data_IF_180156264700
#
_entry.id   IF_180156264700
#
_cell.length_a   1.000
_cell.length_b   1.000
_cell.length_c   1.000
_cell.angle_alpha   90.00
_cell.angle_beta   90.00
_cell.angle_gamma   90.00
#
_symmetry.space_group_name_H-M   'P 1'
#
loop_
_entity.id
_entity.type
_entity.pdbx_description
1 polymer ?
#
# COMPACT_ATOMS: atom_id res chain seq x y z
N UNK A 1 -44.68 -34.78 20.82
CA UNK A 1 -43.55 -33.43 21.03
C UNK A 1 -42.80 -33.75 21.72
N UNK A 2 -41.65 -33.30 20.93
CA UNK A 2 -40.24 -32.88 21.09
C UNK A 2 -39.27 -32.55 19.97
N UNK A 3 -39.52 -31.98 19.64
CA UNK A 3 -38.18 -31.48 18.21
C UNK A 3 -37.02 -31.37 19.04
N UNK A 4 -35.45 -32.52 18.58
CA UNK A 4 -34.83 -32.30 18.65
C UNK A 4 -34.59 -31.37 17.33
N UNK A 5 -34.44 -30.16 17.82
CA UNK A 5 -33.53 -29.26 16.97
C UNK A 5 -31.97 -29.18 16.74
N UNK A 6 -31.43 -29.22 15.43
CA UNK A 6 -30.45 -29.11 14.38
C UNK A 6 -29.36 -27.39 14.89
N UNK A 7 -28.57 -28.00 15.55
CA UNK A 7 -27.72 -26.18 15.47
C UNK A 7 -26.06 -26.89 15.36
N UNK A 8 -25.71 -27.28 14.04
CA UNK A 8 -24.51 -26.80 14.02
C UNK A 8 -23.99 -25.34 14.61
N UNK A 9 -22.89 -25.14 15.69
CA UNK A 9 -22.26 -24.48 15.81
C UNK A 9 -20.75 -24.09 14.80
N UNK A 10 -21.29 -23.77 13.93
CA UNK A 10 -19.61 -23.81 12.71
C UNK A 10 -19.24 -22.55 13.88
N UNK A 11 -18.27 -22.94 14.51
CA UNK A 11 -17.41 -21.72 15.03
C UNK A 11 -16.45 -21.64 13.93
N UNK A 12 -17.05 -20.46 13.32
CA UNK A 12 -16.16 -19.87 12.69
C UNK A 12 -15.29 -18.36 13.65
N UNK A 13 -14.16 -19.56 13.71
CA UNK A 13 -12.56 -18.86 13.93
C UNK A 13 -12.15 -18.00 13.20
N UNK A 14 -13.24 -17.06 12.91
CA UNK A 14 -12.21 -15.48 11.52
C UNK A 14 -11.38 -15.39 12.80
N UNK A 15 -10.01 -16.00 11.93
CA UNK A 15 -8.85 -15.33 12.23
C UNK A 15 -8.55 -14.21 11.34
N UNK A 16 -8.56 -13.06 11.86
CA UNK A 16 -7.76 -12.01 11.18
C UNK A 16 -6.74 -11.93 10.93
N UNK A 17 -6.30 -12.72 9.51
CA UNK A 17 -5.40 -12.01 9.05
C UNK A 17 -5.18 -10.70 8.41
N UNK A 18 -4.76 -10.04 9.36
CA UNK A 18 -4.33 -8.91 7.85
C UNK A 18 -3.17 -9.24 8.12
N UNK A 19 -3.12 -9.56 6.55
CA UNK A 19 -1.31 -10.00 5.71
C UNK A 19 -0.92 -8.53 5.51
N UNK A 20 -0.13 -8.60 6.86
CA UNK A 20 1.03 -7.24 6.46
C UNK A 20 2.55 -7.90 5.75
N UNK A 21 2.29 -7.18 4.59
CA UNK A 21 3.47 -7.52 3.73
C UNK A 21 4.79 -6.44 3.86
N UNK A 22 5.26 -6.70 4.31
CA UNK A 22 6.50 -5.74 4.40
C UNK A 22 7.77 -6.11 3.55
N UNK A 23 7.74 -5.29 2.76
CA UNK A 23 8.50 -5.24 1.02
C UNK A 23 9.80 -3.95 1.99
N UNK A 24 10.94 -4.55 1.31
CA UNK A 24 12.25 -3.42 1.76
C UNK A 24 12.65 -3.46 0.03
N UNK A 25 12.96 -2.38 -0.67
CA UNK A 25 13.52 -1.99 -1.62
C UNK A 25 14.94 -1.90 -1.69
N UNK A 26 15.76 -2.43 -2.30
CA UNK A 26 17.27 -1.69 -2.50
C UNK A 26 17.22 -1.11 -4.17
N UNK A 27 17.31 0.16 -4.14
CA UNK A 27 17.63 0.95 -5.21
C UNK A 27 19.44 1.39 -5.53
N UNK A 28 19.85 1.47 -6.53
CA UNK A 28 21.07 1.91 -6.85
C UNK A 28 21.16 2.95 -6.59
N UNK A 29 20.08 3.76 -6.27
CA UNK A 29 20.40 5.55 -5.68
C UNK A 29 20.32 5.73 -4.27
N UNK A 30 20.25 7.25 -4.36
CA UNK A 30 20.51 7.71 -2.27
C UNK A 30 19.09 6.89 -1.79
N UNK A 31 18.35 6.50 -2.30
CA UNK A 31 17.61 6.31 -1.10
C UNK A 31 17.30 4.82 -1.35
N UNK A 32 16.79 4.03 0.13
CA UNK A 32 16.34 3.12 0.32
C UNK A 32 14.79 2.93 1.14
N UNK A 33 13.91 2.40 1.19
CA UNK A 33 12.68 2.01 0.59
C UNK A 33 12.17 1.32 1.80
N UNK A 34 11.24 1.16 3.39
CA UNK A 34 10.38 0.32 3.71
C UNK A 34 9.05 0.63 3.64
N UNK A 35 8.28 -0.42 3.27
CA UNK A 35 6.68 0.12 3.42
C UNK A 35 5.79 -1.04 4.03
N UNK A 36 5.13 -0.71 4.93
CA UNK A 36 4.34 -1.63 4.91
C UNK A 36 2.42 -1.19 3.80
N UNK A 37 1.91 -2.72 2.93
CA UNK A 37 0.85 -2.31 2.42
C UNK A 37 -0.32 -2.90 3.07
N UNK A 38 -1.33 -3.05 3.12
CA UNK A 38 -2.37 -3.82 3.18
C UNK A 38 -3.79 -3.15 2.53
N UNK A 39 -4.14 -4.47 1.97
CA UNK A 39 -5.25 -4.91 1.41
C UNK A 39 -7.03 -5.18 2.24
N UNK A 40 -7.88 -4.01 2.28
CA UNK A 40 -9.23 -3.80 2.89
C UNK A 40 -10.00 -3.72 2.10
N UNK A 41 -11.52 -4.54 2.35
CA UNK A 41 -12.69 -3.58 2.18
C UNK A 41 -13.28 -2.36 2.65
N UNK A 42 -13.37 -1.53 2.00
CA UNK A 42 -13.54 -0.32 2.07
C UNK A 42 -14.70 0.02 3.25
N UNK A 43 -16.37 -1.12 3.28
CA UNK A 43 -17.31 -1.04 4.25
C UNK A 43 -17.53 -2.83 4.25
N UNK A 44 -17.82 -3.00 4.86
CA UNK A 44 -18.80 -4.30 5.05
C UNK A 44 -19.54 -4.41 3.96
N UNK A 45 -20.09 -3.64 3.67
CA UNK A 45 -21.61 -3.73 2.49
C UNK A 45 -20.73 -3.58 1.27
N UNK A 46 -19.59 -3.13 0.89
CA UNK A 46 -18.96 -2.48 -0.34
C UNK A 46 -18.16 -4.07 -0.61
N UNK A 47 -18.54 -4.80 -0.66
CA UNK A 47 -17.59 -6.43 -1.73
C UNK A 47 -17.22 -6.13 -2.75
N UNK A 48 -17.01 -4.80 -3.45
CA UNK A 48 -16.68 -4.64 -4.53
C UNK A 48 -15.63 -4.26 -4.92
N UNK A 49 -15.23 -3.17 -3.70
CA UNK A 49 -14.28 -2.14 -3.41
C UNK A 49 -12.98 -2.53 -2.96
N UNK A 50 -11.90 -2.46 -2.99
CA UNK A 50 -10.48 -2.54 -2.17
C UNK A 50 -9.74 -1.12 -1.71
N UNK A 51 -9.71 -1.21 -0.61
CA UNK A 51 -9.35 -0.36 -0.23
C UNK A 51 -7.47 -0.65 -0.38
N UNK A 52 -6.39 0.17 -0.51
CA UNK A 52 -4.79 0.03 -0.27
C UNK A 52 -4.60 0.80 0.29
N UNK A 53 -4.06 0.52 1.72
CA UNK A 53 -3.65 1.38 2.56
C UNK A 53 -1.87 1.47 2.54
N UNK A 54 -1.26 2.65 2.61
CA UNK A 54 0.28 2.38 2.41
C UNK A 54 0.99 3.20 3.55
N UNK A 55 1.93 2.58 4.37
CA UNK A 55 2.72 3.77 4.83
C UNK A 55 4.51 3.25 4.43
N UNK A 56 4.70 4.12 4.12
CA UNK A 56 6.11 4.17 3.09
C UNK A 56 7.18 5.16 4.06
N UNK A 57 8.66 4.69 4.06
CA UNK A 57 9.58 5.20 4.69
C UNK A 57 10.67 5.19 3.38
N UNK A 58 10.98 6.61 3.07
CA UNK A 58 12.28 7.00 2.57
C UNK A 58 13.37 7.23 3.31
N UNK A 59 14.24 6.68 3.37
CA UNK A 59 15.58 7.29 3.69
C UNK A 59 16.92 6.74 3.15
N UNK A 60 17.70 7.81 3.70
CA UNK A 60 18.69 7.88 2.84
C UNK A 60 20.01 9.02 3.25
N UNK A 61 20.86 9.74 2.55
CA UNK A 61 21.70 10.57 3.60
C UNK A 61 20.75 11.89 4.09
N UNK A 62 20.92 12.42 4.52
CA UNK A 62 20.51 13.72 5.42
C UNK A 62 20.26 14.81 4.25
N UNK A 63 20.99 15.69 3.60
CA UNK A 63 20.82 16.20 2.23
C UNK A 63 20.04 15.75 1.42
N UNK A 64 20.20 14.48 0.61
CA UNK A 64 19.40 13.49 -0.11
C UNK A 64 17.73 13.89 0.42
N UNK A 65 17.64 13.07 1.02
CA UNK A 65 16.55 13.70 2.03
C UNK A 65 15.38 14.74 1.50
N UNK A 66 16.17 16.01 2.09
CA UNK A 66 16.27 17.16 2.02
C UNK A 66 15.98 18.11 0.35
N UNK A 67 16.68 16.65 -0.29
CA UNK A 67 16.57 17.54 -1.41
C UNK A 67 15.27 16.76 -2.42
N UNK A 68 14.76 16.04 -1.93
CA UNK A 68 13.71 15.53 -2.39
C UNK A 68 12.47 17.07 -2.69
N UNK A 69 11.70 17.14 -3.80
CA UNK A 69 10.64 17.68 -4.29
C UNK A 69 9.46 17.61 -4.11
N UNK A 70 9.49 16.59 -4.99
CA UNK A 70 8.23 15.51 -4.97
C UNK A 70 8.16 14.29 -4.99
N UNK A 71 7.17 13.59 -4.88
CA UNK A 71 6.74 12.02 -4.50
C UNK A 71 5.22 11.86 -5.50
N UNK A 72 5.19 10.32 -6.08
CA UNK A 72 4.49 10.20 -6.91
C UNK A 72 4.40 8.74 -6.68
N UNK A 73 3.36 8.06 -6.24
CA UNK A 73 2.92 6.57 -6.09
C UNK A 73 2.59 6.19 -7.47
N UNK A 74 3.26 4.91 -7.48
CA UNK A 74 3.34 4.18 -9.00
C UNK A 74 1.96 3.35 -8.46
N UNK A 75 0.99 3.62 -9.19
CA UNK A 75 0.20 2.32 -9.37
C UNK A 75 0.55 1.16 -10.54
N UNK A 76 0.01 -0.41 -10.55
CA UNK A 76 0.28 -1.24 -11.51
C UNK A 76 -0.43 -0.54 -12.72
N UNK A 77 0.03 -0.45 -13.99
CA UNK A 77 -0.34 0.21 -15.15
C UNK A 77 -1.53 -0.76 -16.05
N UNK A 78 -1.80 -1.84 -15.39
CA UNK A 78 -2.16 -3.00 -16.16
C UNK A 78 -3.35 -2.87 -15.56
N UNK A 79 -3.94 -2.16 -14.23
CA UNK A 79 -5.16 -2.07 -13.32
C UNK A 79 -5.36 -0.88 -12.97
N UNK A 80 -4.80 0.53 -13.70
CA UNK A 80 -4.73 1.79 -13.17
C UNK A 80 -5.91 2.17 -13.75
N UNK A 81 -6.89 1.50 -14.36
CA UNK A 81 -8.47 2.11 -14.65
C UNK A 81 -9.38 1.35 -13.73
N UNK A 82 -9.05 0.27 -12.50
CA UNK A 82 -9.62 0.37 -11.72
C UNK A 82 -9.46 1.44 -10.75
N UNK A 83 -8.65 2.32 -10.44
CA UNK A 83 -8.68 3.14 -9.55
C UNK A 83 -9.57 4.14 -9.36
N UNK A 84 -10.75 4.11 -8.82
CA UNK A 84 -11.63 4.72 -8.21
C UNK A 84 -11.66 6.37 -7.63
N UNK A 85 -10.89 5.48 -6.61
CA UNK A 85 -10.42 6.89 -5.06
C UNK A 85 -9.44 6.99 -5.36
N UNK A 86 -9.04 8.28 -4.85
CA UNK A 86 -7.50 8.68 -3.97
C UNK A 86 -8.13 8.90 -2.74
N UNK A 87 -7.54 8.37 -1.76
CA UNK A 87 -7.94 8.22 -0.41
C UNK A 87 -7.09 9.64 0.28
N UNK A 88 -6.87 9.75 1.98
CA UNK A 88 -5.91 10.89 1.84
C UNK A 88 -4.57 10.30 2.06
N UNK A 89 -3.55 11.38 1.45
CA UNK A 89 -2.34 10.96 0.57
C UNK A 89 -1.61 12.19 1.79
N UNK A 90 -0.56 11.50 2.76
CA UNK A 90 0.20 12.85 3.89
C UNK A 90 1.67 12.33 3.33
N UNK A 91 2.57 13.22 3.01
CA UNK A 91 3.90 13.44 2.65
C UNK A 91 4.24 14.24 4.01
N UNK A 92 5.50 13.73 4.40
CA UNK A 92 6.12 14.67 5.45
C UNK A 92 7.60 14.38 5.73
N UNK A 93 8.69 15.56 5.86
CA UNK A 93 10.13 15.07 6.42
C UNK A 93 9.76 14.99 7.94
N UNK A 94 10.74 13.96 8.61
CA UNK A 94 10.27 14.09 10.11
C UNK A 94 12.30 13.23 10.41
N UNK A 95 12.35 13.81 11.73
CA UNK A 95 13.93 13.56 12.34
C UNK A 95 14.72 14.60 11.93
N UNK A 96 15.38 14.69 13.17
CA UNK A 96 15.82 16.37 13.38
C UNK A 96 17.65 15.81 12.61
N UNK A 97 17.84 14.97 13.19
CA UNK A 97 19.99 14.63 12.84
C UNK A 97 20.03 13.57 11.69
N UNK A 98 18.78 12.55 11.51
CA UNK A 98 18.50 12.03 10.59
C UNK A 98 17.70 11.84 9.60
N UNK A 99 17.32 12.85 8.83
CA UNK A 99 15.63 12.72 8.47
C UNK A 99 15.19 11.97 7.21
N UNK A 100 14.28 11.56 7.42
CA UNK A 100 13.42 10.41 6.66
C UNK A 100 11.98 10.95 6.00
N UNK A 101 11.52 10.78 4.82
CA UNK A 101 10.35 10.86 4.32
C UNK A 101 9.19 9.93 4.64
N UNK A 102 7.97 10.34 5.22
CA UNK A 102 7.07 9.01 5.69
C UNK A 102 6.13 9.97 4.60
N UNK A 103 5.64 8.96 3.80
CA UNK A 103 4.39 8.94 2.75
C UNK A 103 3.09 8.20 3.25
N UNK A 104 1.75 8.55 3.76
CA UNK A 104 0.96 7.04 4.31
C UNK A 104 -0.69 7.80 3.30
N UNK A 105 -1.38 7.34 3.60
CA UNK A 105 -2.36 6.91 2.89
C UNK A 105 -3.24 5.73 2.47
N UNK A 106 -4.09 6.26 1.39
CA UNK A 106 -4.86 4.67 1.23
C UNK A 106 -5.51 5.65 -0.57
N UNK A 107 -5.51 4.15 -1.62
CA UNK A 107 -6.07 4.28 -2.83
C UNK A 107 -6.97 3.18 -2.51
N UNK A 108 -8.32 3.71 -3.70
CA UNK A 108 -9.50 2.82 -3.50
C UNK A 108 -9.89 1.97 -5.07
N UNK A 109 -9.79 1.29 -5.00
CA UNK A 109 -10.09 0.29 -6.43
C UNK A 109 -11.29 -0.42 -6.64
N UNK A 110 -12.06 -0.14 -7.98
CA UNK A 110 -12.83 -1.70 -8.02
C UNK A 110 -12.64 -2.74 -8.19
N UNK A 111 -12.97 -3.87 -7.63
CA UNK A 111 -12.38 -5.00 -7.64
C UNK A 111 -13.43 -5.73 -8.07
N UNK A 112 -14.74 -5.39 -8.26
CA UNK A 112 -15.82 -6.06 -8.69
C UNK A 112 -15.36 -7.35 -9.88
N UNK A 113 -15.95 -9.03 -8.99
CA UNK A 113 -15.77 -9.83 -9.87
C UNK A 113 -14.28 -10.60 -9.84
N UNK A 114 -13.72 -10.18 -8.74
CA UNK A 114 -12.12 -10.82 -8.47
C UNK A 114 -11.93 -10.93 -7.16
N UNK A 115 -11.67 -12.69 -7.12
CA UNK A 115 -11.29 -13.03 -5.58
C UNK A 115 -10.38 -12.41 -4.94
N UNK A 116 -10.03 -12.83 -3.70
CA UNK A 116 -9.01 -12.30 -2.84
C UNK A 116 -7.51 -12.60 -3.27
N UNK A 117 -7.28 -13.68 -3.93
CA UNK A 117 -5.55 -14.27 -4.50
C UNK A 117 -5.83 -13.48 -5.62
N UNK A 118 -6.75 -13.18 -6.23
CA UNK A 118 -6.45 -12.25 -7.62
C UNK A 118 -6.34 -10.42 -7.32
N UNK A 119 -6.98 -10.44 -6.74
CA UNK A 119 -6.26 -9.21 -5.63
C UNK A 119 -5.17 -8.85 -5.27
N UNK A 120 -4.57 -9.83 -4.60
CA UNK A 120 -3.22 -10.02 -3.99
C UNK A 120 -2.44 -10.25 -4.90
N UNK A 121 -2.26 -10.66 -6.20
CA UNK A 121 -1.51 -11.10 -7.05
C UNK A 121 -1.80 -9.35 -7.97
N UNK A 122 -2.23 -9.06 -7.52
CA UNK A 122 -2.73 -7.98 -8.87
C UNK A 122 -2.07 -6.49 -8.47
N UNK A 123 -0.89 -6.90 -7.51
CA UNK A 123 0.51 -5.79 -6.99
C UNK A 123 -0.16 -4.40 -7.05
N UNK A 124 -1.63 -4.15 -6.75
CA UNK A 124 -2.02 -2.86 -7.14
C UNK A 124 -1.30 -1.46 -6.95
N UNK A 125 -0.50 -1.37 -6.03
CA UNK A 125 0.24 -0.38 -5.43
C UNK A 125 1.72 -0.87 -5.59
N UNK A 126 2.81 -0.10 -6.51
CA UNK A 126 4.34 -1.03 -7.26
C UNK A 126 5.28 -0.23 -6.16
N UNK A 127 5.32 0.84 -6.63
CA UNK A 127 6.42 2.09 -5.68
C UNK A 127 6.21 3.02 -5.55
N UNK A 128 6.98 4.08 -5.18
CA UNK A 128 7.15 5.41 -5.28
C UNK A 128 8.40 5.75 -6.48
N UNK A 129 7.74 7.06 -7.04
CA UNK A 129 9.05 8.24 -7.81
C UNK A 129 9.36 9.20 -7.00
N UNK A 130 10.24 9.46 -6.77
CA UNK A 130 10.36 10.89 -6.25
C UNK A 130 11.50 11.40 -7.39
N UNK A 131 10.89 13.06 -7.03
CA UNK A 131 12.18 13.80 -7.79
C UNK A 131 12.67 14.91 -7.05
N UNK A 132 14.13 15.10 -7.60
CA UNK A 132 14.73 15.91 -6.32
C UNK A 132 14.31 17.16 -7.31
N UNK A 133 14.90 18.48 -6.38
CA UNK A 133 15.05 19.82 -6.80
C UNK A 133 15.34 19.92 -8.07
N UNK A 134 16.47 19.21 -8.45
CA UNK A 134 17.37 19.10 -10.14
C UNK A 134 16.58 18.10 -10.99
N UNK A 135 15.41 18.07 -10.81
CA UNK A 135 14.63 17.47 -11.81
C UNK A 135 15.04 15.89 -11.82
N UNK A 136 15.82 14.94 -11.52
CA UNK A 136 15.82 13.78 -11.50
C UNK A 136 14.89 13.08 -10.53
N UNK A 137 14.48 11.73 -11.81
CA UNK A 137 13.89 10.61 -11.03
C UNK A 137 14.45 9.38 -10.55
N UNK A 138 13.67 9.15 -9.35
CA UNK A 138 14.30 7.71 -8.92
C UNK A 138 13.33 7.23 -8.57
N UNK A 139 12.66 6.02 -8.99
CA UNK A 139 12.16 4.99 -8.57
C UNK A 139 12.25 3.81 -7.33
N UNK A 140 11.66 3.90 -7.04
CA UNK A 140 11.73 2.72 -5.54
C UNK A 140 10.70 1.81 -5.88
N UNK A 141 10.23 0.43 -5.89
CA UNK A 141 9.37 -0.63 -5.96
C UNK A 141 9.77 -1.32 -5.00
N UNK A 142 8.44 -1.89 -4.76
CA UNK A 142 7.92 -3.15 -3.22
C UNK A 142 8.62 -4.30 -3.84
N UNK A 143 8.46 -4.62 -4.89
CA UNK A 143 8.66 -5.50 -5.76
C UNK A 143 10.19 -5.60 -5.92
N UNK A 144 11.33 -6.82 -5.75
CA UNK A 144 12.40 -6.34 -6.75
C UNK A 144 11.76 -7.64 -7.93
N UNK A 145 12.28 -7.07 -9.41
CA UNK A 145 12.19 -8.17 -9.86
C UNK A 145 13.04 -9.27 -10.35
#
# INVERSE_FOLDING_TARGET
>A
MKKIVLILTSILLIVGLAGCSSAKSNSDGPYSMNASISYGGVEKDNLYKTEVSYDIVISGEANDIENIDAEQLIINPEYIHLLSERGPHINQIKGEKKPYMEIKGSLIFNTEGKSKEEIDAMKLLIGVELIDKNGNNHMLTFFNE
#
